data_IF_682699248860
#
_entry.id   IF_682699248860
#
_cell.length_a   1.000
_cell.length_b   1.000
_cell.length_c   1.000
_cell.angle_alpha   90.00
_cell.angle_beta   90.00
_cell.angle_gamma   90.00
#
_symmetry.space_group_name_H-M   'P 1'
#
loop_
_entity.id
_entity.type
_entity.pdbx_description
1 polymer ?
#
# COMPACT_ATOMS: atom_id res chain seq x y z
N UNK A 1 -41.90 -30.63 -24.17
CA UNK A 1 -40.91 -30.54 -23.10
C UNK A 1 -39.67 -29.52 -23.47
N UNK A 2 -40.10 -28.59 -23.20
CA UNK A 2 -38.79 -27.28 -23.59
C UNK A 2 -37.62 -27.05 -22.46
N UNK A 3 -36.53 -27.75 -22.11
CA UNK A 3 -35.65 -27.23 -21.23
C UNK A 3 -35.41 -26.16 -21.70
N UNK A 4 -35.34 -25.13 -20.31
CA UNK A 4 -35.40 -23.84 -20.17
C UNK A 4 -33.70 -23.83 -19.28
N UNK A 5 -32.65 -23.49 -20.63
CA UNK A 5 -31.34 -23.05 -19.60
C UNK A 5 -31.52 -22.04 -19.04
N UNK A 6 -31.56 -22.01 -17.79
CA UNK A 6 -31.46 -20.49 -16.67
C UNK A 6 -30.13 -20.44 -17.16
N UNK A 7 -29.22 -19.34 -18.03
CA UNK A 7 -27.74 -18.70 -17.68
C UNK A 7 -28.17 -17.72 -16.59
N UNK A 8 -28.26 -18.43 -15.41
CA UNK A 8 -27.07 -17.54 -13.98
C UNK A 8 -26.04 -16.79 -14.50
N UNK A 9 -26.47 -15.62 -15.24
CA UNK A 9 -25.14 -14.30 -15.42
C UNK A 9 -25.20 -14.03 -13.56
N UNK A 10 -24.11 -14.60 -13.13
CA UNK A 10 -23.80 -13.98 -11.64
C UNK A 10 -23.56 -12.85 -12.53
N UNK A 11 -23.74 -11.31 -12.39
CA UNK A 11 -23.25 -9.95 -12.79
C UNK A 11 -22.48 -10.18 -11.73
N UNK A 12 -21.41 -10.34 -10.76
CA UNK A 12 -20.53 -10.00 -9.90
C UNK A 12 -19.59 -8.49 -10.12
N UNK A 13 -20.19 -7.46 -9.98
CA UNK A 13 -19.85 -6.20 -9.67
C UNK A 13 -18.28 -6.26 -8.63
N UNK A 14 -17.69 -7.46 -9.62
CA UNK A 14 -15.97 -7.70 -8.92
C UNK A 14 -16.20 -6.19 -8.43
N UNK A 15 -15.46 -5.86 -7.34
CA UNK A 15 -14.40 -4.71 -6.72
C UNK A 15 -13.06 -5.86 -7.15
N UNK A 16 -12.09 -4.47 -7.75
CA UNK A 16 -11.38 -5.35 -7.98
C UNK A 16 -10.13 -5.96 -7.11
N UNK A 17 -10.15 -6.61 -6.56
CA UNK A 17 -9.07 -7.16 -5.37
C UNK A 17 -7.69 -7.46 -5.38
N UNK A 18 -6.74 -6.66 -4.97
CA UNK A 18 -5.22 -7.38 -4.75
C UNK A 18 -5.06 -8.71 -3.94
N UNK A 19 -4.35 -9.56 -4.78
CA UNK A 19 -3.96 -10.74 -4.55
C UNK A 19 -2.64 -10.60 -3.77
N UNK A 20 -2.00 -10.50 -2.93
CA UNK A 20 -1.18 -10.13 -2.08
C UNK A 20 -0.03 -11.54 -2.05
N UNK A 21 -0.66 -12.90 -2.08
CA UNK A 21 0.21 -13.84 -2.57
C UNK A 21 0.72 -14.16 -4.23
N UNK A 22 0.30 -13.53 -4.93
CA UNK A 22 0.61 -13.53 -6.40
C UNK A 22 1.20 -12.41 -6.66
N UNK A 23 1.11 -10.96 -6.46
CA UNK A 23 1.63 -10.00 -6.75
C UNK A 23 1.70 -8.72 -5.22
N UNK A 24 2.71 -8.34 -4.63
CA UNK A 24 2.55 -7.31 -3.56
C UNK A 24 2.47 -5.96 -3.76
N UNK A 25 1.79 -5.75 -5.06
CA UNK A 25 2.10 -4.66 -5.37
C UNK A 25 0.61 -3.93 -5.46
N UNK A 26 0.42 -3.22 -5.12
CA UNK A 26 -1.14 -2.45 -4.93
C UNK A 26 -1.90 -1.94 -6.06
N UNK A 27 -2.02 -2.71 -7.40
CA UNK A 27 -2.20 -2.14 -8.76
C UNK A 27 -4.04 -1.49 -8.96
N UNK A 28 -4.90 -1.90 -7.68
CA UNK A 28 -6.33 -1.47 -7.91
C UNK A 28 -6.32 -1.07 -6.75
N UNK A 29 -7.00 0.00 -6.41
CA UNK A 29 -7.58 1.36 -5.66
C UNK A 29 -8.63 2.16 -6.38
N UNK A 30 -9.60 2.04 -5.27
CA UNK A 30 -11.07 3.37 -5.43
C UNK A 30 -9.97 4.14 -4.16
N UNK A 31 -10.50 6.01 -4.85
CA UNK A 31 -10.35 6.89 -4.44
C UNK A 31 -12.17 7.69 -4.10
N UNK A 32 -11.73 8.26 -2.77
CA UNK A 32 -12.67 8.76 -2.57
C UNK A 32 -12.49 10.88 -2.18
N UNK A 33 -12.86 11.70 -3.12
CA UNK A 33 -11.90 13.03 -2.80
C UNK A 33 -13.75 13.70 -3.91
N UNK A 34 -13.35 15.42 -2.93
CA UNK A 34 -12.87 15.90 -1.92
C UNK A 34 -13.18 15.46 -0.66
N UNK A 35 -12.72 15.00 0.32
CA UNK A 35 -13.02 14.94 1.80
C UNK A 35 -12.27 16.38 2.30
N UNK A 36 -13.16 16.69 3.45
CA UNK A 36 -12.86 18.22 3.84
C UNK A 36 -11.66 17.72 4.61
N UNK A 37 -10.35 18.44 5.18
CA UNK A 37 -9.51 18.04 6.05
C UNK A 37 -9.75 18.67 7.43
N UNK A 38 -10.96 19.35 7.69
CA UNK A 38 -11.34 19.37 9.05
C UNK A 38 -12.46 18.23 9.62
N UNK A 39 -12.31 17.18 8.85
CA UNK A 39 -13.00 15.38 8.91
C UNK A 39 -12.55 15.18 10.33
N UNK A 40 -12.99 14.56 11.01
CA UNK A 40 -12.50 13.31 11.94
C UNK A 40 -12.31 11.90 11.03
N UNK A 41 -10.88 12.17 10.89
CA UNK A 41 -10.13 11.20 10.41
C UNK A 41 -10.35 9.53 10.42
N UNK A 42 -10.06 9.17 11.66
CA UNK A 42 -10.05 8.01 12.23
C UNK A 42 -11.57 7.68 12.53
N UNK A 43 -12.56 8.65 12.67
CA UNK A 43 -14.31 7.58 12.49
C UNK A 43 -14.71 7.69 11.52
N UNK A 44 -13.70 8.28 10.21
CA UNK A 44 -14.26 7.84 9.10
C UNK A 44 -13.65 7.25 8.33
N UNK A 45 -12.14 6.93 8.27
CA UNK A 45 -11.64 5.54 8.37
C UNK A 45 -12.19 4.31 8.56
N UNK A 46 -12.59 4.02 10.08
CA UNK A 46 -13.52 3.19 10.60
C UNK A 46 -14.78 2.68 10.36
N UNK A 47 -15.58 3.51 9.84
CA UNK A 47 -16.91 4.25 9.12
C UNK A 47 -16.75 3.22 7.69
N UNK A 48 -15.62 3.98 6.64
CA UNK A 48 -15.65 3.76 5.26
C UNK A 48 -15.05 2.08 5.40
N UNK A 49 -13.98 1.73 6.01
CA UNK A 49 -13.75 0.33 6.25
C UNK A 49 -14.93 -0.94 6.69
N UNK A 50 -15.73 -0.09 7.48
CA UNK A 50 -17.07 -1.52 7.40
C UNK A 50 -18.19 -1.29 6.07
N UNK A 51 -17.70 -0.16 4.90
CA UNK A 51 -18.70 0.02 4.19
C UNK A 51 -18.39 -1.38 2.90
N UNK A 52 -19.43 -2.07 2.87
CA UNK A 52 -19.89 -2.59 1.63
C UNK A 52 -19.74 -1.95 0.16
N UNK A 53 -18.78 -1.70 -0.42
CA UNK A 53 -18.39 -1.36 -1.88
C UNK A 53 -18.65 -2.69 -2.86
N UNK A 54 -19.20 -3.44 -2.30
CA UNK A 54 -19.47 -4.50 -3.34
C UNK A 54 -20.72 -4.32 -3.90
N UNK A 55 -21.45 -3.59 -3.22
CA UNK A 55 -22.97 -2.90 -3.88
C UNK A 55 -23.18 -1.50 -3.91
N UNK A 56 -22.44 -0.59 -3.52
CA UNK A 56 -22.58 0.78 -3.44
C UNK A 56 -21.18 1.57 -3.89
N UNK A 57 -21.56 2.35 -5.18
CA UNK A 57 -20.77 3.36 -5.66
C UNK A 57 -20.22 4.38 -4.94
N UNK A 58 -20.91 4.69 -3.74
CA UNK A 58 -20.81 6.22 -2.85
C UNK A 58 -20.67 5.84 -1.53
N UNK A 59 -19.78 6.39 -0.89
CA UNK A 59 -20.03 6.30 0.34
C UNK A 59 -20.58 7.63 1.08
N UNK A 60 -21.74 7.30 2.61
CA UNK A 60 -22.00 8.86 3.10
C UNK A 60 -21.60 8.86 4.17
N UNK A 61 -21.24 9.79 4.65
CA UNK A 61 -20.94 10.20 5.76
C UNK A 61 -20.98 11.42 6.46
N UNK A 62 -21.80 12.00 7.34
CA UNK A 62 -22.07 13.01 7.96
C UNK A 62 -23.04 13.86 6.93
N UNK A 63 -23.58 13.10 6.40
CA UNK A 63 -24.99 13.25 5.86
C UNK A 63 -24.43 13.79 4.37
N UNK A 64 -22.64 13.81 3.66
CA UNK A 64 -22.17 13.98 2.83
C UNK A 64 -22.10 13.06 1.72
N UNK A 65 -22.10 12.91 0.62
CA UNK A 65 -22.19 11.90 -0.25
C UNK A 65 -20.69 11.77 -0.89
N UNK A 66 -19.78 10.76 -0.86
CA UNK A 66 -18.39 10.95 -1.72
C UNK A 66 -18.25 9.85 -2.91
N UNK A 67 -18.26 10.24 -3.71
CA UNK A 67 -18.39 9.22 -4.71
C UNK A 67 -17.24 8.64 -5.02
N UNK A 68 -17.09 6.75 -4.94
CA UNK A 68 -16.23 6.38 -5.67
C UNK A 68 -15.51 6.24 -6.55
N UNK A 69 -13.99 6.22 -6.97
CA UNK A 69 -13.64 6.20 -8.14
C UNK A 69 -12.49 5.02 -8.34
N UNK A 70 -12.77 3.80 -8.84
CA UNK A 70 -12.19 2.89 -9.44
C UNK A 70 -10.97 2.99 -10.11
N UNK A 71 -9.69 2.93 -9.76
CA UNK A 71 -8.87 3.10 -10.74
C UNK A 71 -7.96 2.25 -10.49
N UNK A 72 -7.28 1.58 -11.61
CA UNK A 72 -6.15 0.32 -12.54
C UNK A 72 -4.98 1.10 -12.74
N UNK A 73 -4.28 0.71 -12.13
CA UNK A 73 -2.32 1.40 -12.78
C UNK A 73 -2.11 0.23 -14.00
N UNK A 74 -1.58 0.38 -14.62
CA UNK A 74 -0.76 -0.85 -15.41
C UNK A 74 0.64 -0.37 -15.60
N UNK A 75 1.41 0.39 -14.44
CA UNK A 75 2.80 0.75 -14.69
C UNK A 75 3.46 -0.31 -13.70
N UNK A 76 4.18 -0.49 -13.81
CA UNK A 76 5.18 -2.24 -13.37
C UNK A 76 5.83 -1.78 -11.74
N UNK A 77 5.58 -0.01 -11.37
CA UNK A 77 5.90 0.03 -9.97
C UNK A 77 4.47 -0.07 -9.16
N UNK A 78 3.39 -0.03 -10.05
CA UNK A 78 1.47 0.16 -9.47
C UNK A 78 1.74 1.48 -9.05
N UNK A 79 1.96 2.29 -10.10
CA UNK A 79 1.88 3.58 -9.59
C UNK A 79 0.81 4.22 -9.70
N UNK A 80 0.24 5.28 -9.10
CA UNK A 80 -1.32 6.19 -9.05
C UNK A 80 -0.70 7.66 -8.87
N UNK A 81 -1.55 7.99 -9.68
CA UNK A 81 -1.00 9.94 -10.31
C UNK A 81 -2.35 10.31 -9.45
N UNK A 82 -2.15 10.55 -8.32
CA UNK A 82 -3.66 11.00 -7.60
C UNK A 82 -3.96 12.32 -7.91
N UNK A 83 -2.82 13.44 -8.12
CA UNK A 83 -3.18 14.68 -8.50
C UNK A 83 -3.61 14.74 -9.65
N UNK A 84 -3.42 13.87 -10.70
CA UNK A 84 -3.51 13.52 -11.93
C UNK A 84 -5.82 13.15 -11.86
N UNK A 85 -6.51 12.70 -10.62
CA UNK A 85 -7.48 12.05 -10.73
C UNK A 85 -7.95 13.65 -10.38
N UNK A 86 -7.82 14.04 -9.19
CA UNK A 86 -8.21 15.41 -8.76
C UNK A 86 -7.53 16.66 -9.05
N UNK A 87 -7.24 17.29 -10.60
CA UNK A 87 -6.77 18.34 -10.46
C UNK A 87 -7.06 19.76 -9.91
N UNK A 88 -8.43 19.78 -9.38
CA UNK A 88 -8.90 21.18 -8.50
C UNK A 88 -9.71 21.01 -6.86
N UNK A 89 -8.81 19.74 -6.85
CA UNK A 89 -8.58 19.91 -5.15
C UNK A 89 -7.78 20.97 -4.42
N UNK A 90 -8.21 21.59 -3.38
CA UNK A 90 -8.52 22.90 -2.30
C UNK A 90 -7.29 22.09 -1.18
N UNK A 91 -6.39 23.03 -0.68
CA UNK A 91 -5.65 22.89 0.02
C UNK A 91 -5.97 22.21 1.64
N UNK A 92 -6.89 22.66 1.74
CA UNK A 92 -8.11 21.99 2.88
C UNK A 92 -9.06 20.82 2.40
N UNK A 93 -8.32 20.40 1.10
CA UNK A 93 -9.36 18.88 0.98
C UNK A 93 -8.19 17.81 1.44
N UNK A 94 -8.81 16.94 1.09
CA UNK A 94 -8.20 15.72 1.50
C UNK A 94 -8.74 14.28 0.57
N UNK A 95 -7.93 13.36 -0.22
CA UNK A 95 -7.97 12.60 -0.81
C UNK A 95 -8.20 10.90 0.09
N UNK A 96 -8.89 9.90 0.05
CA UNK A 96 -9.19 8.76 0.53
C UNK A 96 -8.96 7.76 -0.46
N UNK A 97 -7.91 7.18 -0.82
CA UNK A 97 -7.72 5.76 -1.14
C UNK A 97 -7.92 4.40 -0.48
N UNK A 98 -8.28 3.50 -0.89
CA UNK A 98 -8.69 1.95 -0.62
C UNK A 98 -8.17 0.95 -1.50
N UNK A 99 -7.53 0.24 -1.06
CA UNK A 99 -7.17 -0.82 -1.67
C UNK A 99 -7.59 -2.22 -1.11
N UNK A 100 -8.39 -3.01 -1.36
CA UNK A 100 -9.27 -4.25 -1.38
C UNK A 100 -7.93 -5.22 -1.47
N UNK A 101 -7.76 -6.47 -0.44
CA UNK A 101 -6.69 -6.88 -0.39
C UNK A 101 -7.06 -8.50 0.00
N UNK A 102 -6.71 -9.28 -0.87
CA UNK A 102 -7.10 -10.88 -0.49
C UNK A 102 -5.94 -11.27 0.05
N UNK A 103 -6.20 -12.30 1.12
CA UNK A 103 -4.95 -12.85 1.75
C UNK A 103 -5.52 -14.46 1.77
N UNK A 104 -4.89 -15.44 1.05
CA UNK A 104 -4.59 -16.92 1.32
C UNK A 104 -4.89 -17.57 2.92
N UNK A 105 -3.90 -17.15 3.57
CA UNK A 105 -3.35 -17.55 4.95
C UNK A 105 -3.77 -15.97 5.73
N UNK A 106 -4.13 -16.34 7.11
CA UNK A 106 -3.49 -15.40 7.91
C UNK A 106 -2.23 -15.39 8.02
N UNK A 107 -1.29 -14.44 7.77
CA UNK A 107 -0.19 -14.13 7.91
C UNK A 107 0.81 -13.06 7.73
N UNK A 108 2.33 -12.89 8.28
CA UNK A 108 2.34 -11.48 8.80
C UNK A 108 2.84 -10.80 7.59
N UNK A 109 2.79 -9.31 7.35
CA UNK A 109 3.50 -8.74 6.41
C UNK A 109 4.30 -7.50 6.43
N UNK A 110 4.72 -7.27 5.54
CA UNK A 110 5.51 -5.25 5.34
C UNK A 110 5.09 -4.95 4.35
N UNK A 111 4.78 -3.30 4.70
CA UNK A 111 3.97 -2.73 4.03
C UNK A 111 5.27 -1.22 3.54
N UNK A 112 5.30 -1.10 2.38
CA UNK A 112 6.60 -0.03 1.69
C UNK A 112 5.62 0.32 0.54
N UNK A 113 5.62 1.48 0.75
CA UNK A 113 5.37 2.48 -0.19
C UNK A 113 6.34 3.87 -0.90
N UNK A 114 6.26 4.10 -1.79
CA UNK A 114 6.74 5.51 -1.99
C UNK A 114 5.55 6.61 -2.25
N UNK A 115 5.58 7.48 -1.70
CA UNK A 115 5.02 8.74 -1.25
C UNK A 115 5.49 9.65 -2.25
N UNK A 116 5.26 10.72 -2.81
CA UNK A 116 5.56 12.36 -3.55
C UNK A 116 4.71 13.36 -3.03
N UNK A 117 5.44 14.54 -3.34
CA UNK A 117 4.59 15.34 -2.79
C UNK A 117 3.21 15.16 -2.06
N UNK A 118 3.55 15.22 -0.55
CA UNK A 118 1.92 14.90 0.18
C UNK A 118 1.86 15.01 1.59
N UNK A 119 1.00 14.88 2.71
CA UNK A 119 1.24 13.85 3.63
C UNK A 119 0.01 12.42 3.45
N UNK A 120 1.07 11.63 4.05
CA UNK A 120 0.26 10.33 3.68
C UNK A 120 -0.12 9.42 5.15
N UNK A 121 -1.25 9.21 5.42
CA UNK A 121 -1.47 8.37 6.62
C UNK A 121 -2.11 6.88 6.04
N UNK A 122 -1.48 5.93 6.70
CA UNK A 122 -1.94 4.55 5.77
C UNK A 122 -2.83 3.88 7.57
N UNK A 123 -3.47 3.39 7.06
CA UNK A 123 -3.99 2.32 7.49
C UNK A 123 -4.46 0.83 7.39
N UNK A 124 -4.49 -0.16 7.96
CA UNK A 124 -4.39 -1.36 7.42
C UNK A 124 -5.56 -2.27 8.50
N UNK A 125 -6.83 -2.23 8.11
CA UNK A 125 -8.40 -2.89 8.92
C UNK A 125 -8.30 -2.32 10.50
N UNK A 126 -8.58 -0.45 9.28
CA UNK A 126 -8.64 0.30 10.73
C UNK A 126 -7.48 0.49 11.53
N UNK A 127 -6.38 -0.36 11.62
CA UNK A 127 -5.07 0.48 12.72
C UNK A 127 -4.38 1.26 11.96
N UNK A 128 -3.99 2.29 12.03
CA UNK A 128 -3.36 2.88 11.85
C UNK A 128 -1.36 2.61 11.41
N UNK A 129 -0.58 2.34 10.49
CA UNK A 129 0.29 1.94 10.10
C UNK A 129 1.53 2.63 10.39
N UNK A 130 1.40 3.87 9.46
CA UNK A 130 2.31 4.94 9.17
C UNK A 130 1.71 6.41 9.20
N UNK A 131 2.67 7.38 8.97
CA UNK A 131 2.65 8.45 8.77
C UNK A 131 3.82 9.04 7.64
N UNK A 132 3.60 9.83 7.08
CA UNK A 132 5.09 10.64 6.58
C UNK A 132 5.66 11.38 7.54
N UNK A 133 4.72 12.40 8.03
CA UNK A 133 4.79 13.32 8.94
C UNK A 133 5.87 12.71 10.50
N UNK A 134 5.90 11.53 10.34
CA UNK A 134 6.46 10.58 11.31
C UNK A 134 7.50 9.16 10.83
N UNK A 135 8.00 9.48 9.79
CA UNK A 135 7.89 8.02 9.01
C UNK A 135 8.73 6.66 10.50
N UNK A 136 7.98 6.15 10.54
CA UNK A 136 8.75 4.76 10.84
C UNK A 136 10.56 4.59 10.72
N UNK A 137 10.94 4.22 11.52
CA UNK A 137 12.10 3.55 11.48
C UNK A 137 12.29 2.18 11.13
N UNK A 138 12.92 1.80 9.60
CA UNK A 138 13.29 0.41 9.16
C UNK A 138 11.52 0.06 8.48
N UNK A 139 11.93 -1.42 8.78
CA UNK A 139 10.21 -1.63 7.63
C UNK A 139 8.91 -2.09 8.77
N UNK A 140 7.87 -1.53 8.25
CA UNK A 140 6.38 -1.42 8.70
C UNK A 140 5.94 -2.86 8.93
N UNK A 141 6.00 -3.73 9.86
CA UNK A 141 5.39 -5.32 9.61
C UNK A 141 3.64 -4.80 10.25
N UNK A 142 2.97 -5.62 9.68
CA UNK A 142 1.38 -5.74 10.29
C UNK A 142 1.12 -7.23 10.01
N UNK A 143 -0.26 -7.41 9.95
CA UNK A 143 -0.72 -8.86 9.88
C UNK A 143 -2.72 -8.22 9.17
N UNK A 144 -2.13 -9.76 8.21
CA UNK A 144 -3.25 -10.00 7.21
C UNK A 144 -4.10 -11.16 8.03
N UNK A 145 -5.61 -11.02 7.75
CA UNK A 145 -5.96 -11.85 7.87
C UNK A 145 -6.42 -12.66 7.31
N UNK A 146 -6.90 -13.95 6.75
CA UNK A 146 -7.35 -14.53 6.13
C UNK A 146 -8.60 -14.12 5.22
N UNK A 147 -8.44 -14.13 3.76
CA UNK A 147 -9.45 -13.25 3.27
C UNK A 147 -9.28 -11.92 2.70
N UNK A 148 -10.73 -11.60 3.25
CA UNK A 148 -10.65 -9.99 2.89
C UNK A 148 -9.81 -8.83 3.52
N UNK A 149 -9.35 -8.39 3.62
CA UNK A 149 -8.52 -7.28 4.08
C UNK A 149 -8.59 -5.70 3.43
N UNK A 150 -8.33 -4.60 4.11
CA UNK A 150 -8.58 -3.42 3.67
C UNK A 150 -6.88 -2.20 3.72
N UNK A 151 -6.62 -1.46 2.90
CA UNK A 151 -5.71 -0.62 2.99
C UNK A 151 -6.21 0.53 3.02
N UNK A 152 -6.15 1.27 3.65
CA UNK A 152 -6.67 2.64 3.39
C UNK A 152 -5.46 3.90 3.53
N UNK A 153 -5.89 4.50 2.33
CA UNK A 153 -4.56 5.52 2.47
C UNK A 153 -5.51 7.30 2.72
N UNK A 154 -4.99 7.60 3.51
CA UNK A 154 -5.03 9.13 3.34
C UNK A 154 -4.09 9.92 3.25
N UNK A 155 -5.12 11.09 1.79
CA UNK A 155 -4.04 11.81 1.09
C UNK A 155 -4.36 13.49 1.24
N UNK A 156 -2.95 14.20 2.27
CA UNK A 156 -3.11 15.72 1.65
C UNK A 156 -2.25 16.27 0.62
N UNK A 157 -2.79 16.16 -0.10
CA UNK A 157 -1.88 16.42 -1.08
C UNK A 157 -0.70 17.76 -0.84
N UNK A 158 -0.04 17.97 -2.15
CA UNK A 158 0.59 18.95 -1.57
C UNK A 158 1.52 18.91 -3.39
N UNK A 159 1.06 19.51 -4.59
CA UNK A 159 1.50 19.75 -5.49
C UNK A 159 1.15 18.15 -6.60
N UNK A 160 1.95 17.36 -6.85
CA UNK A 160 2.17 16.47 -7.62
C UNK A 160 2.44 15.31 -6.65
N UNK A 161 1.28 14.89 -5.67
CA UNK A 161 0.96 13.99 -5.26
C UNK A 161 0.63 12.84 -5.46
N UNK A 162 1.62 11.82 -5.97
CA UNK A 162 1.70 10.49 -6.28
C UNK A 162 2.24 9.10 -4.97
N UNK A 163 1.56 7.87 -5.31
CA UNK A 163 2.20 6.74 -4.67
C UNK A 163 1.80 5.84 -5.22
N UNK A 164 2.82 4.68 -4.53
CA UNK A 164 2.57 2.74 -5.41
C UNK A 164 3.02 2.40 -3.61
N UNK A 165 2.53 1.22 -3.71
CA UNK A 165 2.35 0.89 -2.21
C UNK A 165 2.35 -0.67 -2.17
N UNK A 166 3.41 -1.48 -1.89
CA UNK A 166 3.32 -3.00 -1.82
C UNK A 166 2.91 -3.54 -0.39
N UNK A 167 2.63 -4.68 -0.12
CA UNK A 167 1.90 -5.38 1.32
C UNK A 167 2.91 -6.82 0.73
N UNK A 168 4.32 -7.08 1.29
CA UNK A 168 4.78 -7.66 0.95
C UNK A 168 4.39 -9.08 1.66
N UNK A 169 4.07 -10.40 1.28
CA UNK A 169 3.66 -11.45 2.57
C UNK A 169 4.64 -12.03 2.82
N UNK A 170 4.00 -13.06 3.83
CA UNK A 170 5.41 -13.81 4.51
C UNK A 170 6.07 -14.87 4.41
N UNK A 171 5.66 -15.09 2.62
CA UNK A 171 6.65 -15.67 1.78
C UNK A 171 8.04 -14.61 1.06
N UNK A 172 8.49 -13.56 1.88
CA UNK A 172 9.56 -12.52 1.74
C UNK A 172 10.93 -13.38 2.64
N UNK A 173 12.17 -12.77 2.18
CA UNK A 173 12.94 -12.80 2.58
C UNK A 173 13.49 -11.40 3.61
N UNK A 174 13.55 -11.13 4.95
CA UNK A 174 13.94 -9.87 5.04
C UNK A 174 15.23 -10.01 5.39
N UNK A 175 16.36 -9.19 5.40
CA UNK A 175 18.20 -8.68 4.94
C UNK A 175 17.68 -7.39 6.02
N UNK A 176 18.73 -7.81 7.34
CA UNK A 176 19.15 -6.25 8.22
C UNK A 176 20.59 -6.59 8.26
N UNK A 177 21.15 -5.19 9.12
CA UNK A 177 22.54 -5.34 9.11
C UNK A 177 22.85 -3.89 9.58
N UNK A 178 24.48 -3.59 9.80
CA UNK A 178 24.64 -2.57 10.32
C UNK A 178 26.01 -1.92 9.31
N UNK A 179 26.26 -1.00 8.67
CA UNK A 179 27.82 -0.26 8.04
C UNK A 179 28.43 0.32 9.08
N UNK A 180 29.59 -0.48 9.07
CA UNK A 180 30.69 0.02 10.06
C UNK A 180 32.07 0.33 9.37
N UNK A 181 32.75 1.35 9.89
CA UNK A 181 34.08 1.54 9.45
C UNK A 181 35.08 0.54 10.50
N UNK A 182 36.46 0.77 10.09
CA UNK A 182 37.03 0.07 10.46
C UNK A 182 37.42 -0.18 11.82
N UNK A 183 37.07 1.19 12.95
CA UNK A 183 37.36 0.56 14.25
C UNK A 183 35.48 0.28 14.17
N UNK A 184 34.81 -0.51 13.98
CA UNK A 184 33.53 -0.63 14.43
C UNK A 184 32.44 0.28 14.74
N UNK A 185 32.91 1.46 14.33
CA UNK A 185 31.66 2.97 14.14
C UNK A 185 30.47 2.57 13.21
N UNK A 186 28.98 2.47 13.41
CA UNK A 186 28.46 3.08 12.56
C UNK A 186 28.37 3.87 11.30
N UNK A 187 28.06 3.95 10.08
CA UNK A 187 28.63 4.78 9.35
C UNK A 187 26.94 4.88 8.85
N UNK A 188 25.97 6.12 9.07
CA UNK A 188 25.11 6.90 9.05
C UNK A 188 24.83 7.36 7.39
N UNK A 189 23.43 6.89 7.08
CA UNK A 189 23.55 7.35 5.46
C UNK A 189 23.90 6.79 4.82
N UNK A 190 24.98 5.75 5.18
CA UNK A 190 25.43 4.52 3.93
C UNK A 190 24.81 4.36 2.81
N UNK A 191 25.20 4.13 1.27
CA UNK A 191 24.65 3.71 0.30
C UNK A 191 25.16 2.01 0.16
N UNK A 192 24.26 1.04 -0.18
CA UNK A 192 24.44 -0.42 -0.60
C UNK A 192 23.50 -0.97 -1.10
N UNK A 193 23.71 -1.89 -1.57
CA UNK A 193 22.99 -2.75 -2.33
C UNK A 193 23.25 -4.28 -1.74
N UNK A 194 21.44 -5.04 -2.30
CA UNK A 194 21.66 -6.51 -2.48
C UNK A 194 21.33 -6.94 -3.92
N UNK A 195 22.33 -7.74 -4.22
CA UNK A 195 21.88 -8.29 -5.68
C UNK A 195 21.92 -10.24 -5.57
N UNK A 196 20.99 -9.97 -6.14
CA UNK A 196 21.66 -11.78 -7.26
C UNK A 196 22.39 -11.52 -8.57
N UNK A 197 23.05 -12.73 -8.69
CA UNK A 197 24.23 -12.20 -9.69
C UNK A 197 23.24 -12.29 -11.80
N UNK A 198 21.88 -12.48 -10.88
CA UNK A 198 20.92 -13.13 -12.59
C UNK A 198 20.12 -11.53 -12.82
N UNK A 199 19.14 -11.31 -11.72
CA UNK A 199 17.93 -10.86 -11.98
C UNK A 199 17.51 -9.64 -10.72
N UNK A 200 18.02 -9.71 -9.70
CA UNK A 200 17.32 -9.08 -8.39
C UNK A 200 18.60 -7.87 -8.24
N UNK A 201 18.14 -6.98 -8.29
CA UNK A 201 19.19 -5.78 -7.39
C UNK A 201 18.47 -4.66 -7.00
N UNK A 202 18.62 -4.10 -5.22
CA UNK A 202 17.96 -3.60 -4.39
C UNK A 202 19.36 -2.65 -3.87
N UNK A 203 18.95 -1.25 -4.16
CA UNK A 203 19.58 -0.32 -3.12
C UNK A 203 19.23 -0.15 -1.52
N UNK A 204 19.79 0.17 -1.07
CA UNK A 204 19.37 0.57 0.07
C UNK A 204 20.17 1.50 0.83
N UNK A 205 19.89 2.06 1.99
CA UNK A 205 20.75 3.25 2.46
C UNK A 205 20.78 2.90 4.16
N UNK A 206 21.28 3.66 5.20
CA UNK A 206 21.29 2.98 6.21
C UNK A 206 20.50 4.10 6.94
N UNK A 207 19.92 3.96 8.23
CA UNK A 207 19.79 5.05 9.39
C UNK A 207 20.79 5.89 9.78
N UNK A 208 20.13 6.67 11.15
CA UNK A 208 21.32 7.53 11.55
C UNK A 208 22.27 6.74 12.21
N UNK A 209 21.95 5.02 12.80
CA UNK A 209 23.06 4.67 13.35
C UNK A 209 23.70 3.52 12.61
N UNK A 210 23.87 3.85 11.27
CA UNK A 210 24.43 2.98 10.16
C UNK A 210 23.49 1.53 9.81
N UNK A 211 22.26 1.44 10.35
CA UNK A 211 21.55 0.31 10.10
C UNK A 211 20.32 0.13 9.44
N UNK A 212 19.95 -0.79 8.54
CA UNK A 212 19.30 -0.91 7.31
C UNK A 212 18.44 -2.43 7.55
N UNK A 213 17.23 -2.00 7.59
CA UNK A 213 16.25 -3.30 6.82
C UNK A 213 15.86 -3.50 5.39
N UNK A 214 15.78 -4.54 4.64
CA UNK A 214 15.30 -4.82 3.27
C UNK A 214 14.52 -5.97 3.59
N UNK A 215 13.34 -5.77 2.39
CA UNK A 215 12.99 -6.67 1.50
C UNK A 215 13.55 -7.31 0.38
N UNK A 216 13.93 -9.17 0.29
CA UNK A 216 14.10 -9.55 -1.16
C UNK A 216 12.61 -9.92 -1.55
N UNK A 217 12.12 -9.91 -2.45
CA UNK A 217 10.97 -10.49 -2.97
C UNK A 217 10.61 -9.71 -4.78
N UNK A 218 10.16 -11.51 -5.10
CA UNK A 218 9.74 -12.80 -4.81
C UNK A 218 11.35 -13.12 -4.33
N UNK A 219 11.54 -14.58 -3.30
CA UNK A 219 12.47 -14.70 -2.89
C UNK A 219 13.00 -16.23 -3.76
N UNK A 220 14.03 -16.16 -3.87
CA UNK A 220 14.41 -17.95 -4.54
C UNK A 220 15.77 -18.43 -3.80
N UNK A 221 15.08 -19.36 -3.35
CA UNK A 221 16.26 -20.23 -2.56
C UNK A 221 16.91 -20.85 -3.36
N UNK A 222 17.46 -21.28 -4.48
CA UNK A 222 18.32 -21.70 -5.31
C UNK A 222 19.86 -20.13 -5.95
N UNK A 223 19.05 -19.05 -5.04
CA UNK A 223 19.97 -17.98 -5.50
C UNK A 223 21.11 -17.71 -4.26
N UNK A 224 22.13 -17.18 -4.56
CA UNK A 224 23.14 -16.69 -3.69
C UNK A 224 22.90 -14.84 -3.94
N UNK A 225 22.43 -14.48 -2.92
CA UNK A 225 22.37 -12.90 -2.65
C UNK A 225 23.94 -12.35 -2.10
N UNK A 226 24.15 -11.29 -2.58
CA UNK A 226 25.65 -10.49 -2.50
C UNK A 226 25.01 -9.21 -1.55
N UNK A 227 25.94 -8.86 -0.75
CA UNK A 227 26.02 -7.70 -0.20
C UNK A 227 26.92 -6.48 -0.49
N UNK A 228 26.92 -5.23 -0.86
CA UNK A 228 27.86 -4.66 -1.11
C UNK A 228 27.70 -3.14 -1.02
#
# INVERSE_FOLDING_TARGET
>A
MFLAFALNILLCSDLKVNRIDTDPRLYHVSFFAPVPDSIDIETFIKEINDYDFGKNEHFIFQGRTYNRRDVTTSAGWAFHTVSQLYPSLNDNELIVGIAEIESKIEQSCVLWGFTNQGKYLGYLNKSFVFTTDNPPEGLIRSRLKKGHNRFELVIKPRGLADFNAYIWPENRVEVSGTVVDANNNPIPYAGGGISDRESFFRKFQTDANGFFEHVIYPFNKNHIYDLF
#
